data_IF_240646075144
#
_entry.id   IF_240646075144
#
_cell.length_a   1.000
_cell.length_b   1.000
_cell.length_c   1.000
_cell.angle_alpha   90.00
_cell.angle_beta   90.00
_cell.angle_gamma   90.00
#
_symmetry.space_group_name_H-M   'P 1'
#
loop_
_entity.id
_entity.type
_entity.pdbx_description
1 polymer ?
#
# COMPACT_ATOMS: atom_id res chain seq x y z
N UNK A 1 11.62 32.22 -36.91
CA UNK A 1 10.69 31.11 -37.30
C UNK A 1 10.98 29.64 -37.22
N UNK A 2 11.69 29.12 -37.55
CA UNK A 2 12.08 27.89 -37.96
C UNK A 2 13.02 27.18 -36.82
N UNK A 3 13.99 28.29 -36.55
CA UNK A 3 14.95 28.06 -35.71
C UNK A 3 14.23 27.43 -34.06
N UNK A 4 13.52 28.50 -34.15
CA UNK A 4 12.62 28.70 -32.88
C UNK A 4 11.66 27.31 -32.61
N UNK A 5 10.99 26.87 -33.55
CA UNK A 5 10.43 25.82 -33.87
C UNK A 5 11.11 24.76 -33.65
N UNK A 6 12.11 24.75 -34.32
CA UNK A 6 13.14 23.49 -33.85
C UNK A 6 13.61 23.15 -31.96
N UNK A 7 14.31 24.47 -31.94
CA UNK A 7 14.04 24.40 -30.48
C UNK A 7 13.46 23.93 -29.17
N UNK A 8 12.14 24.52 -29.71
CA UNK A 8 10.86 23.87 -28.91
C UNK A 8 11.06 21.96 -28.99
N UNK A 9 10.80 21.63 -30.48
CA UNK A 9 11.26 19.89 -30.78
C UNK A 9 11.74 19.60 -29.99
N UNK A 10 13.11 20.28 -29.90
CA UNK A 10 13.87 19.29 -29.39
C UNK A 10 14.15 19.19 -28.08
N UNK A 11 13.52 20.26 -27.41
CA UNK A 11 13.07 20.52 -25.92
C UNK A 11 12.11 20.12 -25.48
N UNK A 12 11.06 19.92 -26.21
CA UNK A 12 10.03 18.84 -25.68
C UNK A 12 10.53 16.74 -25.74
N UNK A 13 11.17 17.15 -26.68
CA UNK A 13 11.41 15.58 -27.41
C UNK A 13 12.58 15.12 -25.56
N UNK A 14 13.59 15.99 -25.74
CA UNK A 14 14.51 15.82 -24.58
C UNK A 14 13.94 15.72 -22.95
N UNK A 15 12.59 16.04 -22.89
CA UNK A 15 11.68 15.97 -21.90
C UNK A 15 11.05 14.80 -21.73
N UNK A 16 10.95 14.03 -23.20
CA UNK A 16 10.01 13.06 -23.37
C UNK A 16 10.89 12.10 -22.95
N UNK A 17 11.70 11.81 -23.34
CA UNK A 17 12.80 11.00 -23.92
C UNK A 17 13.84 10.62 -22.51
N UNK A 18 13.69 11.92 -21.66
CA UNK A 18 14.07 11.63 -20.07
C UNK A 18 13.20 11.21 -18.81
N UNK A 19 11.81 11.07 -19.47
CA UNK A 19 10.95 10.46 -18.10
C UNK A 19 11.46 9.17 -18.76
N UNK A 20 11.15 8.65 -20.35
CA UNK A 20 11.49 7.12 -20.42
C UNK A 20 12.68 6.26 -19.83
N UNK A 21 13.89 7.03 -20.08
CA UNK A 21 15.01 6.43 -19.72
C UNK A 21 14.89 6.43 -18.36
N UNK A 22 13.87 7.65 -17.21
CA UNK A 22 13.91 7.07 -15.76
C UNK A 22 13.04 5.86 -15.52
N UNK A 23 11.95 5.72 -16.13
CA UNK A 23 10.89 4.79 -15.97
C UNK A 23 11.70 3.35 -16.40
N UNK A 24 12.75 3.14 -17.44
CA UNK A 24 13.53 1.95 -17.67
C UNK A 24 14.03 1.92 -16.63
N UNK A 25 14.95 2.71 -15.73
CA UNK A 25 16.06 2.72 -14.61
C UNK A 25 15.25 2.21 -13.42
N UNK A 26 14.09 3.03 -13.07
CA UNK A 26 13.16 2.29 -11.79
C UNK A 26 12.66 0.90 -12.21
N UNK A 27 12.62 0.17 -13.15
CA UNK A 27 11.92 -1.20 -13.13
C UNK A 27 13.21 -1.61 -13.44
N UNK A 28 14.39 -1.39 -13.44
CA UNK A 28 15.52 -2.58 -13.29
C UNK A 28 15.89 -2.24 -11.78
N UNK A 29 16.00 -1.48 -11.15
CA UNK A 29 16.21 -1.15 -9.58
C UNK A 29 15.33 -1.89 -9.44
N UNK A 30 13.49 -1.65 -9.32
CA UNK A 30 12.46 -2.47 -8.58
C UNK A 30 13.02 -4.18 -9.02
N UNK A 31 13.20 -4.69 -10.19
CA UNK A 31 13.55 -5.80 -10.30
C UNK A 31 15.12 -6.58 -9.80
N UNK A 32 16.14 -5.46 -9.34
CA UNK A 32 17.43 -5.87 -8.31
C UNK A 32 16.82 -5.64 -7.24
N UNK A 33 15.63 -6.01 -6.48
CA UNK A 33 15.30 -5.71 -5.46
C UNK A 33 16.01 -4.45 -4.48
N UNK A 34 15.80 -3.52 -4.92
CA UNK A 34 16.10 -2.42 -4.18
C UNK A 34 15.03 -1.38 -3.69
N UNK A 35 14.63 -2.10 -1.96
CA UNK A 35 13.73 -1.34 -1.29
C UNK A 35 13.69 0.00 -1.15
N UNK A 36 14.41 0.88 -1.75
CA UNK A 36 14.09 2.27 -1.52
C UNK A 36 13.01 2.65 -2.70
N UNK A 37 13.62 1.94 -3.91
CA UNK A 37 12.63 2.14 -5.33
C UNK A 37 11.40 1.52 -4.66
N UNK A 38 11.51 0.43 -4.31
CA UNK A 38 10.64 -0.61 -4.31
C UNK A 38 9.53 0.43 -3.29
N UNK A 39 10.07 1.09 -2.10
CA UNK A 39 9.38 1.63 -1.12
C UNK A 39 8.92 3.22 -1.51
N UNK A 40 9.29 3.65 -2.63
CA UNK A 40 8.85 4.97 -3.84
C UNK A 40 7.58 4.63 -4.33
N UNK A 41 7.82 3.75 -5.12
CA UNK A 41 6.69 3.38 -5.96
C UNK A 41 5.49 2.62 -5.51
N UNK A 42 5.47 2.44 -3.91
CA UNK A 42 4.55 1.78 -3.25
C UNK A 42 3.74 3.31 -2.52
N UNK A 43 4.51 4.08 -2.21
CA UNK A 43 4.18 4.87 -1.84
C UNK A 43 3.74 6.10 -2.63
N UNK A 44 3.97 6.26 -3.96
CA UNK A 44 3.64 6.94 -4.69
C UNK A 44 1.95 6.32 -5.13
N UNK A 45 2.26 5.16 -5.41
CA UNK A 45 0.71 4.16 -5.08
C UNK A 45 -0.91 4.63 -4.34
N UNK A 46 0.18 4.57 -3.08
CA UNK A 46 -0.68 4.91 -1.67
C UNK A 46 -1.20 6.12 -2.12
N UNK A 47 -0.11 7.19 -2.18
CA UNK A 47 -0.48 8.76 -2.19
C UNK A 47 -1.74 8.90 -3.04
N UNK A 48 -1.69 8.42 -4.51
CA UNK A 48 -2.05 8.23 -5.14
C UNK A 48 -3.44 8.14 -5.15
N UNK A 49 -3.67 6.72 -4.67
CA UNK A 49 -4.88 6.09 -4.20
C UNK A 49 -5.47 7.46 -3.23
N UNK A 50 -4.98 7.67 -2.36
CA UNK A 50 -5.68 8.83 -0.75
C UNK A 50 -5.74 10.06 -1.71
N UNK A 51 -5.59 10.81 -2.91
CA UNK A 51 -6.08 11.44 -3.43
C UNK A 51 -7.45 11.15 -4.74
N UNK A 52 -7.43 9.56 -5.03
CA UNK A 52 -8.32 9.54 -5.62
C UNK A 52 -10.05 8.80 -5.22
N UNK A 53 -10.90 9.19 -5.84
CA UNK A 53 -12.23 8.82 -5.33
C UNK A 53 -12.32 7.01 -5.41
N UNK A 54 -13.12 6.49 -4.01
CA UNK A 54 -13.40 5.11 -3.82
C UNK A 54 -13.84 4.91 -5.92
N UNK A 55 -13.52 3.39 -6.31
CA UNK A 55 -13.55 2.94 -7.33
C UNK A 55 -15.35 2.82 -6.63
N UNK A 56 -16.07 2.57 -8.11
CA UNK A 56 -17.87 2.41 -8.34
C UNK A 56 -18.17 0.72 -7.51
N UNK A 57 -17.37 0.41 -7.61
CA UNK A 57 -17.94 -0.98 -6.84
C UNK A 57 -17.03 -1.81 -5.64
N UNK A 58 -16.50 -0.57 -4.86
CA UNK A 58 -16.13 -0.38 -3.52
C UNK A 58 -16.80 0.53 -2.54
N UNK A 59 -17.06 -0.41 -1.57
CA UNK A 59 -17.89 0.51 -0.24
C UNK A 59 -16.89 1.40 0.06
N UNK A 60 -17.18 2.76 0.53
CA UNK A 60 -16.61 4.31 1.28
C UNK A 60 -15.94 3.78 2.34
N UNK A 61 -16.37 2.97 2.89
CA UNK A 61 -15.52 2.53 4.40
C UNK A 61 -14.17 1.79 4.12
N UNK A 62 -14.07 0.84 3.33
CA UNK A 62 -13.25 0.01 2.61
C UNK A 62 -12.32 0.95 2.09
N UNK A 63 -12.98 1.83 1.40
CA UNK A 63 -11.89 2.98 0.39
C UNK A 63 -10.79 3.45 1.33
N UNK A 64 -11.57 4.21 2.55
CA UNK A 64 -10.79 5.19 3.06
C UNK A 64 -9.99 4.29 3.73
N UNK A 65 -10.00 2.87 4.62
CA UNK A 65 -9.04 1.92 5.07
C UNK A 65 -8.07 1.95 4.17
N UNK A 66 -8.05 1.55 3.36
CA UNK A 66 -7.20 1.61 1.75
C UNK A 66 -6.13 3.17 1.44
N UNK A 67 -7.30 4.18 2.01
CA UNK A 67 -6.38 5.43 1.76
C UNK A 67 -5.89 5.75 2.96
N UNK A 68 -6.38 5.27 4.03
CA UNK A 68 -4.98 5.46 5.39
C UNK A 68 -3.60 4.47 5.13
N UNK A 69 -3.78 3.32 4.33
CA UNK A 69 -2.64 2.36 4.16
C UNK A 69 -1.03 3.12 4.35
N UNK A 70 -0.13 2.50 5.10
CA UNK A 70 1.43 3.19 4.82
C UNK A 70 2.00 1.99 4.73
N UNK A 71 3.34 2.06 4.17
CA UNK A 71 4.08 1.10 4.30
C UNK A 71 5.12 1.09 5.27
N UNK A 72 5.50 0.28 5.94
CA UNK A 72 6.10 -0.23 7.05
C UNK A 72 7.22 -0.67 6.99
N UNK A 73 7.71 -1.41 6.14
CA UNK A 73 9.13 -2.00 5.75
C UNK A 73 9.18 -2.58 4.61
N UNK A 74 9.93 -2.90 3.83
CA UNK A 74 10.26 -3.18 2.35
C UNK A 74 11.66 -4.19 2.58
N UNK A 75 11.61 -5.48 1.61
CA UNK A 75 12.74 -5.96 1.56
C UNK A 75 12.98 -6.35 0.05
N UNK A 76 14.09 -6.89 -0.57
CA UNK A 76 13.82 -6.96 -1.74
C UNK A 76 12.65 -7.52 -2.79
N UNK A 77 11.90 -8.50 -2.59
CA UNK A 77 11.06 -9.33 -2.72
C UNK A 77 9.51 -9.18 -2.13
N UNK A 78 9.54 -8.74 -0.79
CA UNK A 78 8.81 -8.28 0.10
C UNK A 78 8.38 -7.05 0.89
N UNK A 79 6.71 -6.97 0.58
CA UNK A 79 6.60 -5.06 1.70
C UNK A 79 5.59 -5.72 2.41
N UNK A 80 5.48 -5.22 3.41
CA UNK A 80 5.04 -4.89 4.34
C UNK A 80 4.18 -3.65 4.79
N UNK A 81 2.81 -3.70 4.50
CA UNK A 81 2.03 -2.39 4.90
C UNK A 81 0.72 -2.70 6.18
N UNK A 82 0.75 -1.81 6.38
CA UNK A 82 -0.41 -1.50 8.05
C UNK A 82 -1.47 -0.74 7.27
N UNK A 83 -2.96 -0.78 7.74
CA UNK A 83 -3.51 0.42 7.82
C UNK A 83 -4.53 -0.11 9.02
N UNK A 84 -5.55 0.66 9.31
CA UNK A 84 -6.17 1.13 10.28
C UNK A 84 -7.91 1.06 9.96
N UNK A 85 -8.69 0.44 10.38
CA UNK A 85 -10.17 0.20 10.13
C UNK A 85 -10.72 1.20 11.70
N UNK A 86 -11.59 2.15 10.72
CA UNK A 86 -12.54 3.13 11.37
C UNK A 86 -13.94 2.07 11.41
N UNK A 87 -14.04 1.38 12.31
CA UNK A 87 -15.93 0.77 12.66
C UNK A 87 -17.01 1.93 12.72
N UNK A 88 -18.13 1.59 11.90
CA UNK A 88 -19.03 2.43 12.07
C UNK A 88 -20.47 1.60 13.02
N UNK A 89 -20.73 2.07 13.77
CA UNK A 89 -21.29 2.04 15.06
C UNK A 89 -23.11 2.38 14.84
N UNK A 90 -23.88 2.04 14.52
CA UNK A 90 -25.52 2.69 14.82
C UNK A 90 -25.92 2.19 16.11
N UNK A 91 -26.79 3.29 16.80
CA UNK A 91 -27.24 3.29 18.10
C UNK A 91 -28.49 2.26 17.85
N UNK A 92 -28.97 1.56 18.57
CA UNK A 92 -30.16 0.22 18.58
C UNK A 92 -30.39 0.21 19.94
N UNK A 93 -31.58 0.45 20.42
CA UNK A 93 -32.12 0.06 21.99
C UNK A 93 -30.88 0.61 22.60
N UNK A 94 -31.06 2.10 22.33
CA UNK A 94 -29.80 2.77 23.49
C UNK A 94 -28.85 2.34 23.39
N UNK A 95 -28.03 1.59 22.11
CA UNK A 95 -26.46 1.44 22.86
C UNK A 95 -26.05 1.12 21.78
N UNK A 96 -24.76 1.39 21.55
CA UNK A 96 -23.86 1.34 19.99
C UNK A 96 -23.41 0.09 19.76
N UNK A 97 -23.65 -0.42 18.75
CA UNK A 97 -23.58 -1.35 18.06
C UNK A 97 -22.92 -1.27 16.66
N UNK A 98 -21.99 -2.33 16.28
CA UNK A 98 -21.11 -1.80 15.63
C UNK A 98 -22.22 -2.90 14.28
N UNK A 99 -22.67 -1.59 12.56
CA UNK A 99 -22.85 -1.85 11.70
C UNK A 99 -22.26 -3.55 11.16
N UNK A 100 -21.59 -3.96 11.22
CA UNK A 100 -20.83 -4.76 10.40
C UNK A 100 -19.85 -5.48 11.31
N UNK A 101 -19.32 -6.91 11.23
CA UNK A 101 -18.70 -7.41 12.05
C UNK A 101 -16.95 -7.50 11.27
N UNK A 102 -16.07 -6.81 12.29
CA UNK A 102 -15.14 -6.12 12.60
C UNK A 102 -13.83 -6.82 11.66
N UNK A 103 -14.04 -8.21 11.44
CA UNK A 103 -13.30 -9.27 11.39
C UNK A 103 -13.30 -9.33 9.52
N UNK A 104 -14.70 -9.56 9.11
CA UNK A 104 -15.34 -9.74 8.11
C UNK A 104 -14.93 -7.79 7.21
N UNK A 105 -14.99 -7.11 7.80
CA UNK A 105 -14.34 -5.73 7.58
C UNK A 105 -13.23 -6.04 7.31
N UNK A 106 -11.64 -6.29 8.09
CA UNK A 106 -10.55 -6.57 8.03
C UNK A 106 -10.01 -7.27 6.46
N UNK A 107 -11.08 -8.56 6.77
CA UNK A 107 -10.34 -9.67 5.90
C UNK A 107 -11.04 -8.50 4.14
N UNK A 108 -12.09 -8.12 4.04
CA UNK A 108 -12.00 -7.53 2.90
C UNK A 108 -11.14 -6.41 2.60
N UNK A 109 -10.53 -5.45 3.34
CA UNK A 109 -9.44 -4.27 3.66
C UNK A 109 -8.16 -4.89 3.37
N UNK A 110 -7.77 -6.01 3.70
CA UNK A 110 -6.89 -6.85 3.40
C UNK A 110 -6.79 -7.44 1.81
N UNK A 111 -7.98 -7.78 2.14
CA UNK A 111 -8.03 -8.52 0.41
C UNK A 111 -7.48 -7.75 -0.62
N UNK A 112 -8.32 -6.53 -0.44
CA UNK A 112 -8.18 -5.14 -1.41
C UNK A 112 -6.52 -5.01 -1.55
N UNK A 113 -6.30 -4.71 -0.71
CA UNK A 113 -4.98 -3.99 -0.22
C UNK A 113 -3.77 -5.01 -1.03
N UNK A 114 -4.06 -6.36 -0.76
CA UNK A 114 -3.25 -7.16 -1.29
C UNK A 114 -2.98 -7.54 -2.89
N UNK A 115 -4.86 -7.66 -3.14
CA UNK A 115 -4.76 -6.86 -5.22
C UNK A 115 -3.90 -5.96 -5.29
N UNK A 116 -4.50 -4.81 -4.78
CA UNK A 116 -4.21 -3.11 -5.16
C UNK A 116 -2.42 -3.62 -5.39
N UNK A 117 -1.43 -3.88 -4.33
CA UNK A 117 0.04 -3.64 -3.90
C UNK A 117 0.62 -4.83 -5.19
N UNK A 118 0.07 -6.12 -4.89
CA UNK A 118 -0.03 -6.89 -6.05
C UNK A 118 0.34 -6.69 -7.69
N UNK A 119 -0.83 -6.08 -7.90
CA UNK A 119 -1.24 -6.14 -9.33
C UNK A 119 -1.95 -4.20 -9.81
N UNK A 120 -1.72 -3.91 -9.08
CA UNK A 120 -1.99 -2.37 -9.84
C UNK A 120 -0.64 -1.22 -9.33
N UNK A 121 0.28 -1.76 -8.39
CA UNK A 121 1.33 -0.60 -8.84
C UNK A 121 2.44 -0.85 -9.95
N UNK A 122 2.62 -0.29 -10.31
CA UNK A 122 2.99 0.61 -11.95
C UNK A 122 4.45 -0.07 -11.60
N UNK A 123 5.15 -0.62 -12.61
CA UNK A 123 6.93 -0.91 -12.39
C UNK A 123 7.32 -1.86 -11.13
N UNK A 124 6.39 -2.13 -10.20
CA UNK A 124 6.84 -3.35 -9.10
C UNK A 124 6.17 -4.02 -9.47
N UNK A 125 6.66 -5.47 -8.80
CA UNK A 125 6.69 -7.36 -9.13
C UNK A 125 7.01 -7.66 -8.40
N UNK A 126 6.23 -7.69 -6.97
CA UNK A 126 6.83 -8.33 -5.25
C UNK A 126 6.44 -9.87 -5.86
N UNK A 127 7.21 -10.38 -4.73
CA UNK A 127 6.78 -12.00 -4.85
C UNK A 127 5.98 -12.18 -3.63
N UNK A 128 5.92 -11.25 -2.42
CA UNK A 128 5.22 -11.47 -1.38
C UNK A 128 4.79 -10.03 -0.90
N UNK A 129 3.72 -10.15 -0.18
CA UNK A 129 2.78 -8.53 0.09
C UNK A 129 2.58 -9.34 1.63
N UNK A 130 2.91 -8.43 2.62
CA UNK A 130 2.07 -8.46 4.18
C UNK A 130 1.20 -7.32 4.31
N UNK A 131 0.21 -7.64 5.06
CA UNK A 131 -0.77 -6.29 5.08
C UNK A 131 -1.31 -6.88 6.74
N UNK A 132 -0.86 -6.23 7.36
CA UNK A 132 -1.30 -5.81 8.75
C UNK A 132 -2.98 -5.06 8.95
N UNK A 133 -4.18 -5.17 9.68
CA UNK A 133 -4.76 -4.88 9.63
C UNK A 133 -5.00 -4.48 11.20
N UNK A 134 -5.34 -3.06 11.73
CA UNK A 134 -5.38 -2.61 13.00
C UNK A 134 -6.89 -2.27 13.31
N UNK A 135 -7.16 -2.17 14.43
CA UNK A 135 -8.55 -1.23 14.87
C UNK A 135 -7.84 -0.72 16.07
N UNK A 136 -8.83 -0.32 16.89
CA UNK A 136 -9.00 1.17 17.86
C UNK A 136 -9.59 0.05 18.98
N UNK A 137 -8.93 -0.18 20.44
CA UNK A 137 -9.42 -0.94 21.59
C UNK A 137 -9.39 0.54 22.72
N UNK A 138 -10.15 0.41 23.41
CA UNK A 138 -10.53 0.87 24.49
C UNK A 138 -8.99 0.94 25.64
N UNK A 139 -8.35 2.42 25.83
CA UNK A 139 -7.58 2.08 26.71
C UNK A 139 -7.58 2.46 28.41
N UNK A 140 -7.09 2.06 29.27
CA UNK A 140 -7.81 2.11 30.79
C UNK A 140 -7.53 3.58 31.14
N UNK A 141 -6.80 4.32 30.14
CA UNK A 141 -6.73 6.10 30.29
C UNK A 141 -8.10 6.89 29.91
N UNK A 142 -9.13 6.14 29.35
CA UNK A 142 -10.08 6.22 28.65
C UNK A 142 -9.92 6.73 26.86
N UNK A 143 -8.54 6.57 26.25
CA UNK A 143 -7.59 6.96 25.77
C UNK A 143 -8.13 5.96 23.75
N UNK A 144 -7.58 5.74 23.47
CA UNK A 144 -7.73 4.72 22.21
C UNK A 144 -6.23 4.22 21.70
N UNK A 145 -6.16 3.32 21.72
CA UNK A 145 -5.18 2.53 21.46
C UNK A 145 -5.12 1.23 20.36
N UNK A 146 -4.31 1.56 18.88
CA UNK A 146 -4.33 1.04 17.94
C UNK A 146 -3.73 -0.62 18.04
N UNK A 147 -4.38 -1.61 18.08
CA UNK A 147 -3.79 -2.88 17.91
C UNK A 147 -4.38 -3.93 16.77
N UNK A 148 -3.15 -4.84 16.09
CA UNK A 148 -3.43 -5.27 15.17
C UNK A 148 -4.40 -6.84 15.66
N UNK A 149 -5.37 -6.63 14.63
CA UNK A 149 -6.85 -7.52 14.63
C UNK A 149 -6.90 -8.64 13.39
N UNK A 150 -5.60 -8.20 12.32
CA UNK A 150 -5.62 -9.33 11.40
C UNK A 150 -4.57 -9.00 10.80
N UNK A 151 -3.15 -10.21 10.21
CA UNK A 151 -2.44 -10.26 9.66
C UNK A 151 -2.37 -11.06 8.27
N UNK A 152 -2.14 -10.56 7.00
CA UNK A 152 -2.22 -11.35 5.82
C UNK A 152 -0.84 -11.46 5.03
N UNK A 153 -0.02 -12.35 5.33
CA UNK A 153 0.94 -12.41 4.14
C UNK A 153 0.60 -13.35 2.81
N UNK A 154 0.60 -12.65 1.26
CA UNK A 154 0.02 -13.17 0.35
C UNK A 154 1.73 -13.62 -0.52
N UNK A 155 1.42 -14.45 -1.01
CA UNK A 155 2.92 -14.84 -2.07
C UNK A 155 1.87 -14.15 -4.00
N UNK A 156 2.62 -13.73 -4.74
CA UNK A 156 2.31 -13.57 -6.26
C UNK A 156 1.85 -15.11 -6.82
N UNK A 157 2.82 -16.03 -6.54
CA UNK A 157 2.41 -17.47 -7.05
C UNK A 157 1.29 -17.85 -6.92
N UNK A 158 0.96 -17.51 -5.47
CA UNK A 158 -0.57 -18.25 -4.96
C UNK A 158 -1.67 -16.80 -5.75
N UNK A 159 -1.22 -15.79 -5.08
CA UNK A 159 -2.54 -14.78 -5.84
C UNK A 159 -2.70 -14.64 -7.31
N UNK A 160 -2.09 -14.71 -8.24
CA UNK A 160 -1.86 -15.06 -9.91
C UNK A 160 -2.70 -16.22 -10.08
N UNK A 161 -2.92 -17.65 -9.50
CA UNK A 161 -3.46 -18.36 -9.55
C UNK A 161 -5.44 -18.40 -9.10
N UNK A 162 -5.57 -17.13 -8.27
CA UNK A 162 -6.67 -17.35 -7.27
C UNK A 162 -7.59 -15.74 -7.43
N UNK A 163 -6.76 -14.52 -7.47
CA UNK A 163 -7.50 -13.43 -7.75
C UNK A 163 -8.42 -13.49 -8.88
N UNK A 164 -9.59 -14.03 -9.07
CA UNK A 164 -10.75 -13.83 -9.82
C UNK A 164 -11.80 -13.38 -9.47
N UNK A 165 -12.36 -12.79 -10.05
CA UNK A 165 -13.66 -12.01 -9.75
C UNK A 165 -15.14 -12.97 -8.88
N UNK A 166 -15.00 -13.97 -8.75
CA UNK A 166 -15.50 -15.33 -8.58
C UNK A 166 -15.83 -15.70 -6.89
N UNK A 167 -14.02 -15.23 -6.52
CA UNK A 167 -13.85 -15.47 -4.93
C UNK A 167 -14.64 -14.21 -3.83
N UNK A 168 -14.87 -14.86 -2.58
CA UNK A 168 -15.06 -13.56 -1.75
C UNK A 168 -13.55 -13.29 -0.88
N UNK A 169 -13.14 -12.23 -0.72
CA UNK A 169 -12.31 -12.21 0.42
C UNK A 169 -11.92 -13.09 1.13
N UNK A 170 -12.72 -13.80 1.97
CA UNK A 170 -12.64 -15.12 3.08
C UNK A 170 -12.17 -16.04 2.27
N UNK A 171 -12.30 -16.63 1.21
CA UNK A 171 -11.88 -17.50 0.12
C UNK A 171 -10.47 -17.16 -0.26
N UNK A 172 -10.65 -15.57 -0.74
CA UNK A 172 -8.82 -15.32 -1.05
C UNK A 172 -8.08 -15.78 -0.10
N UNK A 173 -8.57 -15.22 1.17
CA UNK A 173 -7.36 -15.18 2.28
C UNK A 173 -7.10 -16.55 3.00
N UNK A 174 -7.98 -17.38 3.10
CA UNK A 174 -7.92 -18.79 3.31
C UNK A 174 -6.61 -19.43 2.42
N UNK A 175 -6.09 -19.03 1.53
CA UNK A 175 -5.39 -19.57 0.88
C UNK A 175 -3.64 -18.87 0.83
N UNK A 176 -3.86 -17.62 1.40
CA UNK A 176 -2.37 -17.36 2.12
C UNK A 176 -2.18 -17.31 3.76
N UNK A 177 -0.98 -17.12 4.32
CA UNK A 177 -1.30 -17.18 5.74
C UNK A 177 -1.65 -15.69 6.24
N UNK A 178 -2.43 -16.30 6.75
CA UNK A 178 -3.68 -15.26 7.40
C UNK A 178 -3.80 -15.34 8.89
N UNK A 179 -3.49 -14.36 9.72
CA UNK A 179 -3.59 -14.53 11.26
C UNK A 179 -4.70 -13.60 12.13
N UNK A 180 -5.76 -14.40 12.33
CA UNK A 180 -6.62 -13.79 13.06
C UNK A 180 -7.20 -14.64 13.97
N UNK A 181 -8.07 -13.94 15.34
CA UNK A 181 -8.54 -14.74 15.87
C UNK A 181 -9.91 -14.72 15.94
N UNK A 182 -10.60 -15.84 15.29
CA UNK A 182 -12.14 -16.11 14.87
C UNK A 182 -13.42 -15.79 16.17
N UNK A 183 -13.81 -15.00 15.87
CA UNK A 183 -14.76 -14.41 16.54
C UNK A 183 -16.59 -14.51 15.74
N UNK A 184 -17.33 -15.21 15.89
CA UNK A 184 -18.46 -15.64 15.71
C UNK A 184 -19.62 -14.37 15.94
N UNK A 185 -19.08 -12.86 17.23
CA UNK A 185 -19.27 -11.91 17.61
C UNK A 185 -18.57 -10.89 17.05
N UNK A 186 -19.48 -9.61 17.41
CA UNK A 186 -18.58 -8.60 17.07
C UNK A 186 -17.82 -7.82 18.22
N UNK A 187 -16.65 -9.42 18.75
CA UNK A 187 -15.84 -9.33 19.71
C UNK A 187 -14.67 -9.21 19.06
N UNK A 188 -13.60 -8.02 19.38
CA UNK A 188 -12.29 -7.83 19.04
C UNK A 188 -11.26 -8.13 19.92
N UNK A 189 -10.38 -8.78 19.23
CA UNK A 189 -8.97 -9.59 19.97
C UNK A 189 -8.03 -8.89 18.70
N UNK A 190 -7.15 -8.53 19.83
CA UNK A 190 -5.91 -8.06 19.28
C UNK A 190 -4.74 -9.70 19.30
N UNK A 191 -3.98 -9.49 18.22
CA UNK A 191 -3.44 -10.59 17.59
C UNK A 191 -1.81 -10.12 17.86
N UNK A 192 -0.77 -11.26 18.62
CA UNK A 192 0.73 -10.67 18.26
C UNK A 192 1.47 -10.95 16.46
N UNK A 193 1.47 -9.99 16.35
CA UNK A 193 2.29 -9.53 14.74
C UNK A 193 3.64 -10.37 14.97
N UNK A 194 3.80 -11.56 13.73
CA UNK A 194 5.50 -11.95 13.24
C UNK A 194 6.37 -10.95 13.18
N UNK A 195 7.43 -10.84 13.48
CA UNK A 195 8.46 -9.92 13.07
C UNK A 195 8.69 -9.08 11.84
N UNK A 196 8.13 -8.01 11.47
CA UNK A 196 8.31 -7.29 10.00
C UNK A 196 9.77 -7.80 9.42
N UNK A 197 9.39 -7.88 8.12
CA UNK A 197 10.96 -8.14 6.82
C UNK A 197 11.44 -6.84 6.56
N UNK A 198 12.58 -7.14 6.42
CA UNK A 198 12.91 -5.62 5.60
C UNK A 198 13.09 -4.11 6.67
N UNK A 199 13.26 -3.09 5.96
CA UNK A 199 14.03 -1.88 6.18
C UNK A 199 12.70 -0.67 6.37
N UNK A 200 12.47 0.03 7.20
CA UNK A 200 11.24 1.33 6.90
C UNK A 200 11.80 2.15 5.47
N UNK A 201 10.94 2.27 4.63
CA UNK A 201 11.34 2.93 3.32
C UNK A 201 11.83 4.48 3.88
N UNK A 202 12.77 5.01 3.12
CA UNK A 202 13.33 6.50 3.01
C UNK A 202 11.93 6.92 2.13
N UNK A 203 11.94 8.37 3.00
CA UNK A 203 10.77 9.11 2.30
C UNK A 203 11.59 8.85 0.80
N UNK A 204 10.55 9.48 0.02
CA UNK A 204 10.94 9.01 -1.52
C UNK A 204 11.93 10.14 -2.06
N UNK A 205 11.10 11.41 -1.59
CA UNK A 205 12.36 13.09 -1.98
C UNK A 205 13.57 12.79 -1.13
N UNK A 206 14.07 11.96 -0.37
CA UNK A 206 15.44 11.59 -0.28
C UNK A 206 15.90 10.44 -1.18
N UNK A 207 15.43 9.47 -1.30
CA UNK A 207 15.73 8.75 -2.15
C UNK A 207 16.25 9.00 -3.61
N UNK A 208 15.05 9.82 -3.89
CA UNK A 208 15.60 10.82 -5.38
C UNK A 208 16.91 11.53 -5.41
N UNK A 209 16.94 12.17 -4.13
CA UNK A 209 18.23 12.63 -4.16
C UNK A 209 19.45 11.98 -4.08
N UNK A 210 20.06 11.26 -3.43
CA UNK A 210 20.83 10.24 -3.42
C UNK A 210 20.79 9.54 -4.92
N UNK A 211 19.95 9.82 -6.62
CA UNK A 211 20.19 8.82 -7.45
C UNK A 211 21.31 9.77 -8.45
N UNK A 212 22.43 8.70 -8.42
CA UNK A 212 23.57 9.02 -9.34
C UNK A 212 23.19 10.45 -10.35
N UNK A 213 22.16 11.05 -10.86
CA UNK A 213 21.93 11.69 -12.11
C UNK A 213 21.30 12.79 -11.14
N UNK A 214 21.88 12.87 -10.00
CA UNK A 214 20.80 14.51 -9.27
C UNK A 214 22.20 15.12 -9.37
N UNK A 215 23.38 15.41 -10.01
CA UNK A 215 24.79 15.94 -10.35
C UNK A 215 24.48 16.99 -10.88
N UNK A 216 23.61 17.26 -11.50
CA UNK A 216 23.13 18.80 -12.13
C UNK A 216 22.67 20.01 -11.03
N UNK A 217 22.12 19.73 -9.71
CA UNK A 217 21.94 20.72 -8.98
C UNK A 217 23.06 21.39 -7.99
N UNK A 218 23.82 20.55 -8.26
CA UNK A 218 25.39 20.81 -7.52
C UNK A 218 26.47 22.25 -8.28
N UNK A 219 25.92 21.88 -9.01
CA UNK A 219 26.75 23.09 -10.20
C UNK A 219 26.42 24.42 -10.51
N UNK A 220 24.83 24.53 -10.00
CA UNK A 220 24.49 26.11 -9.88
C UNK A 220 24.30 27.15 -8.98
N UNK A 221 25.69 26.13 -7.60
CA UNK A 221 25.26 27.10 -6.37
C UNK A 221 26.70 27.86 -6.30
N UNK A 222 27.59 27.87 -7.28
CA UNK A 222 28.58 28.92 -7.24
C UNK A 222 29.05 29.12 -8.30
N UNK A 223 28.82 30.33 -8.43
CA UNK A 223 28.95 31.61 -9.34
C UNK A 223 28.59 32.90 -8.96
#
# INVERSE_FOLDING_TARGET
>A
GIVFTLAIFVFVGWAVSSEMFQQRQWRRRAAEGDPDIIGALISDSLNRWRRSRPPKTMPPNRWSAIQQAEVVAVAPDIATLSTSLVLEYQTVAGRRVPTTYPIAEAQEVAAALLDLILFDVPNLRLGSVRVDVYAGFAAEDGGTTQRPILSSTASRAVADAIFSDELSAVEVLRRFDTLYHPSEGYELHAIELPPVEGERPRPAAVAAQDAPWNLDRESDGNG
#
